data_IF_643201685847
#
_entry.id   IF_643201685847
#
_cell.length_a   1.000
_cell.length_b   1.000
_cell.length_c   1.000
_cell.angle_alpha   90.00
_cell.angle_beta   90.00
_cell.angle_gamma   90.00
#
_symmetry.space_group_name_H-M   'P 1'
#
loop_
_entity.id
_entity.type
_entity.pdbx_description
1 polymer ?
#
# COMPACT_ATOMS: atom_id res chain seq x y z
N UNK A 1 -29.14 20.54 -33.48
CA UNK A 1 -29.94 19.68 -34.33
C UNK A 1 -30.71 20.22 -33.03
N UNK A 2 -30.80 19.90 -31.73
CA UNK A 2 -31.64 20.08 -30.42
C UNK A 2 -31.81 21.65 -30.48
N UNK A 3 -31.45 22.72 -30.53
CA UNK A 3 -31.94 23.96 -29.26
C UNK A 3 -33.01 24.51 -29.47
N UNK A 4 -34.27 24.26 -30.64
CA UNK A 4 -34.99 24.98 -30.32
C UNK A 4 -36.58 24.02 -30.38
N UNK A 5 -36.09 22.62 -30.33
CA UNK A 5 -37.56 21.92 -30.78
C UNK A 5 -38.20 20.66 -29.85
N UNK A 6 -39.18 20.33 -29.38
CA UNK A 6 -40.08 19.72 -28.29
C UNK A 6 -39.74 18.40 -28.99
N UNK A 7 -39.22 17.75 -28.41
CA UNK A 7 -38.61 15.77 -28.37
C UNK A 7 -40.15 15.01 -27.81
N UNK A 8 -40.60 14.15 -28.37
CA UNK A 8 -41.71 13.52 -27.94
C UNK A 8 -40.74 12.05 -27.67
N UNK A 9 -40.72 11.40 -26.28
CA UNK A 9 -40.34 10.14 -25.73
C UNK A 9 -42.06 9.27 -26.16
N UNK A 10 -41.12 8.11 -27.02
CA UNK A 10 -43.01 7.00 -27.15
C UNK A 10 -41.69 5.82 -26.26
N UNK A 11 -42.33 4.98 -25.69
CA UNK A 11 -41.93 3.85 -24.64
C UNK A 11 -42.23 3.13 -25.71
N UNK A 12 -41.30 2.21 -26.25
CA UNK A 12 -41.63 0.40 -26.64
C UNK A 12 -41.62 -0.79 -26.14
N UNK A 13 -42.12 -0.72 -25.15
CA UNK A 13 -43.35 -1.64 -23.75
C UNK A 13 -42.14 -2.31 -23.92
N UNK A 14 -40.64 -2.47 -24.02
CA UNK A 14 -39.42 -3.33 -23.57
C UNK A 14 -39.14 -2.78 -21.76
N UNK A 15 -39.03 -3.46 -20.62
CA UNK A 15 -38.57 -3.11 -19.69
C UNK A 15 -37.41 -4.70 -19.67
N UNK A 16 -36.40 -4.12 -19.14
CA UNK A 16 -35.61 -4.66 -18.19
C UNK A 16 -35.27 -4.25 -16.77
N UNK A 17 -34.67 -5.29 -16.11
CA UNK A 17 -34.85 -5.23 -14.80
C UNK A 17 -34.89 -3.86 -13.60
N UNK A 18 -34.79 -2.65 -14.38
CA UNK A 18 -34.40 -1.05 -13.97
C UNK A 18 -34.42 0.06 -15.10
N UNK A 19 -34.82 -0.50 -16.24
CA UNK A 19 -34.63 0.61 -17.42
C UNK A 19 -35.52 0.14 -17.95
N UNK A 20 -36.42 1.65 -18.71
CA UNK A 20 -37.40 1.51 -19.47
C UNK A 20 -37.19 2.24 -20.56
N UNK A 21 -37.08 1.56 -21.90
CA UNK A 21 -36.71 1.68 -22.73
C UNK A 21 -37.71 2.47 -23.85
N UNK A 22 -37.11 3.56 -24.34
CA UNK A 22 -37.74 4.46 -25.46
C UNK A 22 -37.38 5.19 -26.68
N UNK A 23 -38.04 5.31 -27.32
CA UNK A 23 -37.38 6.09 -28.62
C UNK A 23 -37.73 7.54 -28.76
N UNK A 24 -36.77 8.02 -28.75
CA UNK A 24 -37.59 9.71 -29.12
C UNK A 24 -37.48 10.21 -30.44
N UNK A 25 -38.62 11.09 -30.62
CA UNK A 25 -39.07 11.54 -32.24
C UNK A 25 -38.66 13.02 -32.05
N UNK A 26 -37.96 13.51 -33.06
CA UNK A 26 -37.88 15.09 -33.08
C UNK A 26 -38.45 14.75 -34.66
N UNK A 27 -39.84 16.20 -34.35
CA UNK A 27 -40.11 16.12 -35.64
C UNK A 27 -40.77 15.16 -36.53
N UNK A 28 -41.53 13.71 -35.79
CA UNK A 28 -41.66 12.53 -36.42
C UNK A 28 -40.78 11.47 -36.57
N UNK A 29 -39.54 11.81 -36.76
CA UNK A 29 -38.33 11.38 -37.14
C UNK A 29 -37.68 10.41 -35.83
N UNK A 30 -37.20 9.71 -35.97
CA UNK A 30 -36.86 8.81 -34.58
C UNK A 30 -35.81 9.11 -34.26
N UNK A 31 -35.29 9.43 -33.64
CA UNK A 31 -33.87 10.24 -32.78
C UNK A 31 -32.73 8.99 -33.34
N UNK A 32 -33.20 7.37 -32.95
CA UNK A 32 -32.34 6.26 -33.35
C UNK A 32 -32.32 6.19 -34.41
N UNK A 33 -32.75 6.24 -35.45
CA UNK A 33 -32.72 5.92 -36.75
C UNK A 33 -31.48 7.44 -37.29
N UNK A 34 -31.95 8.43 -36.46
CA UNK A 34 -30.71 10.09 -36.78
C UNK A 34 -29.85 9.39 -36.39
N UNK A 35 -29.24 9.56 -34.95
CA UNK A 35 -28.15 8.66 -34.39
C UNK A 35 -27.70 6.88 -35.39
N UNK A 36 -28.42 6.80 -35.79
CA UNK A 36 -27.58 5.58 -36.26
C UNK A 36 -27.62 5.69 -37.83
N UNK A 37 -27.61 7.09 -38.53
CA UNK A 37 -27.68 7.33 -40.11
C UNK A 37 -26.51 8.26 -40.07
N UNK A 38 -26.49 8.88 -38.57
CA UNK A 38 -24.91 9.79 -38.71
C UNK A 38 -23.85 9.14 -37.96
N UNK A 39 -23.83 8.10 -37.69
CA UNK A 39 -22.88 6.82 -37.04
C UNK A 39 -22.95 7.34 -35.66
N UNK A 40 -24.31 7.76 -34.43
CA UNK A 40 -23.88 8.22 -33.16
C UNK A 40 -25.26 6.81 -32.64
N UNK A 41 -25.11 5.38 -33.02
CA UNK A 41 -25.83 5.01 -32.50
C UNK A 41 -24.84 4.30 -31.16
N UNK A 42 -26.25 4.57 -30.09
CA UNK A 42 -26.03 4.04 -28.60
C UNK A 42 -26.42 2.76 -28.22
N UNK A 43 -27.03 1.69 -29.80
CA UNK A 43 -27.74 0.46 -29.22
C UNK A 43 -26.81 -0.30 -28.74
N UNK A 44 -26.84 -1.45 -27.99
CA UNK A 44 -25.54 -2.65 -26.41
C UNK A 44 -25.44 -3.48 -27.69
N UNK A 45 -25.13 -3.27 -29.15
CA UNK A 45 -24.45 -4.83 -29.42
C UNK A 45 -23.85 -4.24 -30.77
N UNK A 46 -23.47 -3.04 -30.81
CA UNK A 46 -22.68 -2.53 -32.03
C UNK A 46 -21.23 -2.04 -31.90
N UNK A 47 -20.37 -3.07 -31.89
CA UNK A 47 -18.90 -2.54 -31.48
C UNK A 47 -18.42 -1.50 -32.53
N UNK A 48 -18.63 -1.60 -33.57
CA UNK A 48 -18.41 -0.25 -34.53
C UNK A 48 -18.72 1.07 -34.23
N UNK A 49 -19.85 0.93 -33.81
CA UNK A 49 -20.29 2.48 -33.68
C UNK A 49 -20.33 3.12 -32.27
N UNK A 50 -19.79 2.25 -31.39
CA UNK A 50 -19.37 2.88 -30.21
C UNK A 50 -18.06 3.42 -30.17
N UNK A 51 -17.30 2.24 -31.23
CA UNK A 51 -15.53 3.21 -31.65
C UNK A 51 -15.92 4.19 -32.56
N UNK A 52 -16.62 4.66 -33.29
CA UNK A 52 -16.63 5.42 -34.23
C UNK A 52 -17.36 7.17 -32.96
N UNK A 53 -18.54 6.68 -32.13
CA UNK A 53 -18.87 7.40 -30.52
C UNK A 53 -17.79 8.19 -30.17
N UNK A 54 -16.65 6.78 -30.00
CA UNK A 54 -15.34 7.65 -28.98
C UNK A 54 -14.53 8.17 -29.78
N UNK A 55 -14.36 8.76 -31.27
CA UNK A 55 -13.83 8.94 -32.08
C UNK A 55 -14.48 10.76 -31.94
N UNK A 56 -15.69 10.44 -31.93
CA UNK A 56 -16.39 11.94 -32.12
C UNK A 56 -16.13 12.54 -30.08
N UNK A 57 -15.49 11.77 -29.07
CA UNK A 57 -15.52 12.30 -27.65
C UNK A 57 -16.84 12.88 -27.46
N UNK A 58 -17.93 11.87 -27.80
CA UNK A 58 -19.79 12.38 -27.33
C UNK A 58 -19.04 12.17 -25.66
N UNK A 59 -20.17 13.30 -25.34
CA UNK A 59 -20.74 13.05 -23.14
C UNK A 59 -21.90 13.58 -23.00
N UNK A 60 -22.35 13.10 -22.36
CA UNK A 60 -23.84 12.96 -21.41
C UNK A 60 -23.22 14.26 -20.66
N UNK A 61 -24.20 15.91 -21.15
CA UNK A 61 -24.21 16.90 -20.73
C UNK A 61 -25.46 16.74 -20.10
N UNK A 62 -25.48 17.23 -18.27
CA UNK A 62 -26.67 17.36 -17.15
C UNK A 62 -27.24 18.47 -16.79
N UNK A 63 -27.80 19.10 -17.90
CA UNK A 63 -27.84 20.73 -17.74
C UNK A 63 -28.54 21.22 -16.52
N UNK A 64 -28.90 19.88 -15.06
CA UNK A 64 -29.57 20.45 -14.03
C UNK A 64 -27.69 20.82 -13.24
N UNK A 65 -27.53 20.04 -13.29
CA UNK A 65 -25.57 20.04 -12.38
C UNK A 65 -24.85 20.88 -13.39
N UNK A 66 -24.32 20.87 -14.11
CA UNK A 66 -23.98 21.63 -15.32
C UNK A 66 -22.51 20.59 -15.40
N UNK A 67 -22.49 19.21 -15.54
CA UNK A 67 -21.70 18.42 -15.13
C UNK A 67 -21.84 17.11 -16.60
N UNK A 68 -20.96 17.47 -17.06
CA UNK A 68 -20.68 16.25 -18.25
C UNK A 68 -20.18 14.89 -17.72
N UNK A 69 -20.37 13.83 -18.71
CA UNK A 69 -20.32 12.60 -18.24
C UNK A 69 -19.63 12.12 -19.33
N UNK A 70 -18.52 10.77 -19.19
CA UNK A 70 -18.53 9.68 -20.34
C UNK A 70 -19.56 8.72 -20.53
N UNK A 71 -19.77 7.89 -21.95
CA UNK A 71 -21.26 7.81 -22.26
C UNK A 71 -21.10 6.36 -21.25
N UNK A 72 -19.94 6.22 -20.85
CA UNK A 72 -20.16 4.92 -20.23
C UNK A 72 -20.47 5.30 -18.40
N UNK A 73 -20.55 6.31 -18.07
CA UNK A 73 -20.80 6.71 -16.80
C UNK A 73 -22.45 6.18 -16.36
N UNK A 74 -22.29 5.86 -15.34
CA UNK A 74 -23.54 5.66 -14.44
C UNK A 74 -24.92 6.74 -13.86
N UNK A 75 -23.65 7.55 -13.67
CA UNK A 75 -24.28 8.73 -13.42
C UNK A 75 -24.69 9.76 -14.47
N UNK A 76 -24.63 9.66 -15.59
CA UNK A 76 -24.51 9.87 -16.79
C UNK A 76 -25.87 9.67 -17.39
N UNK A 77 -26.10 8.27 -17.26
CA UNK A 77 -27.10 7.47 -18.00
C UNK A 77 -28.51 7.11 -17.19
N UNK A 78 -28.18 8.07 -15.34
CA UNK A 78 -29.39 7.93 -15.04
C UNK A 78 -30.21 9.19 -14.69
N UNK A 79 -29.09 10.39 -15.63
CA UNK A 79 -30.05 11.43 -15.35
C UNK A 79 -30.67 12.05 -16.20
N UNK A 80 -32.04 12.23 -15.41
CA UNK A 80 -32.98 12.87 -16.12
C UNK A 80 -33.10 14.08 -17.30
N UNK A 81 -32.59 14.79 -17.13
CA UNK A 81 -32.53 15.73 -18.02
C UNK A 81 -30.72 16.05 -18.56
N UNK A 82 -30.63 15.26 -19.34
CA UNK A 82 -29.26 14.57 -19.82
C UNK A 82 -29.43 14.96 -21.40
N UNK A 83 -28.35 14.99 -22.01
CA UNK A 83 -28.43 15.36 -23.74
C UNK A 83 -26.94 15.06 -23.71
N UNK A 84 -26.55 14.38 -24.87
CA UNK A 84 -25.82 13.84 -25.28
C UNK A 84 -25.09 14.93 -26.53
N UNK A 85 -23.98 14.95 -26.31
CA UNK A 85 -23.21 16.11 -27.21
C UNK A 85 -21.60 16.03 -27.19
N UNK A 86 -21.12 16.50 -28.50
CA UNK A 86 -19.54 16.59 -28.98
C UNK A 86 -18.77 17.43 -27.54
N UNK A 87 -18.13 16.65 -27.17
CA UNK A 87 -17.47 17.45 -26.22
C UNK A 87 -16.86 19.35 -26.37
N UNK A 88 -16.58 18.87 -27.61
CA UNK A 88 -16.33 20.61 -28.30
C UNK A 88 -17.73 21.41 -28.15
N UNK A 89 -18.47 21.09 -28.12
CA UNK A 89 -19.79 21.99 -28.14
C UNK A 89 -20.40 22.38 -26.87
N UNK A 90 -19.80 21.67 -25.35
CA UNK A 90 -19.28 22.02 -24.21
C UNK A 90 -20.22 23.28 -24.10
N UNK A 91 -20.56 23.95 -22.99
CA UNK A 91 -19.99 25.59 -22.48
C UNK A 91 -18.92 25.49 -21.46
N UNK A 92 -18.42 26.70 -21.66
CA UNK A 92 -16.93 27.10 -21.01
C UNK A 92 -17.35 26.77 -19.55
N UNK A 93 -17.93 27.11 -19.26
CA UNK A 93 -18.57 26.72 -17.65
C UNK A 93 -18.83 25.13 -17.20
N UNK A 94 -19.14 24.40 -17.93
CA UNK A 94 -19.58 22.86 -18.07
C UNK A 94 -17.97 22.63 -17.42
N UNK A 95 -18.40 21.59 -16.17
CA UNK A 95 -17.53 20.83 -15.39
C UNK A 95 -17.47 19.54 -15.48
N UNK A 96 -16.22 18.81 -15.76
CA UNK A 96 -16.40 16.96 -15.80
C UNK A 96 -17.24 16.38 -14.54
N UNK A 97 -17.70 15.18 -14.65
CA UNK A 97 -17.85 14.75 -13.92
C UNK A 97 -16.83 13.83 -12.87
N UNK A 98 -17.46 14.30 -11.55
CA UNK A 98 -15.94 13.90 -10.76
C UNK A 98 -15.23 12.17 -10.32
N UNK A 99 -16.32 11.33 -11.45
CA UNK A 99 -16.36 9.64 -11.27
C UNK A 99 -16.00 9.19 -12.78
N UNK A 100 -16.16 9.80 -13.57
CA UNK A 100 -15.90 9.44 -15.12
C UNK A 100 -14.93 10.39 -15.36
N UNK A 101 -15.24 11.36 -15.40
CA UNK A 101 -13.38 12.35 -15.76
C UNK A 101 -12.71 12.27 -14.26
N UNK A 102 -12.64 11.27 -13.73
CA UNK A 102 -10.85 11.21 -13.14
C UNK A 102 -9.94 12.38 -14.51
N UNK A 103 -9.31 13.33 -13.44
CA UNK A 103 -8.72 13.89 -14.99
C UNK A 103 -7.47 12.65 -15.06
N UNK A 104 -7.59 12.17 -16.49
CA UNK A 104 -6.22 11.41 -16.94
C UNK A 104 -5.22 11.91 -16.37
N UNK A 105 -5.14 10.94 -14.94
CA UNK A 105 -3.73 11.41 -14.07
C UNK A 105 -2.85 11.41 -15.51
N UNK A 106 -2.43 12.54 -15.47
CA UNK A 106 -1.39 12.57 -16.21
C UNK A 106 -0.45 12.07 -16.11
N UNK A 107 0.34 11.19 -17.05
CA UNK A 107 0.87 9.85 -16.68
C UNK A 107 2.14 10.19 -15.94
N UNK A 108 1.40 9.82 -14.60
CA UNK A 108 2.00 10.28 -13.50
C UNK A 108 3.15 9.34 -13.56
N UNK A 109 4.39 10.10 -14.09
CA UNK A 109 5.54 8.83 -13.75
C UNK A 109 5.35 7.97 -12.60
N UNK A 110 5.47 7.16 -13.30
CA UNK A 110 5.34 5.55 -12.33
C UNK A 110 7.00 5.82 -11.62
N UNK A 111 6.61 5.60 -10.45
CA UNK A 111 7.96 6.11 -9.86
C UNK A 111 8.98 4.44 -9.75
N UNK A 112 9.93 4.24 -9.92
CA UNK A 112 10.27 3.37 -10.47
C UNK A 112 10.22 2.33 -8.81
N UNK A 113 10.25 1.28 -8.71
CA UNK A 113 9.62 0.59 -6.85
C UNK A 113 10.91 -0.35 -6.84
N UNK A 114 12.07 -0.30 -7.65
CA UNK A 114 12.70 -0.76 -7.02
C UNK A 114 14.37 0.13 -7.79
N UNK A 115 15.07 -0.39 -6.54
CA UNK A 115 16.49 0.04 -6.98
C UNK A 115 17.73 -1.29 -6.59
N UNK A 116 19.06 -0.84 -7.35
CA UNK A 116 19.79 -1.97 -6.75
C UNK A 116 21.35 -1.40 -6.62
N UNK A 117 22.43 -1.92 -5.91
CA UNK A 117 23.98 -1.51 -5.82
C UNK A 117 24.45 -2.67 -6.17
N UNK A 118 23.57 -4.06 -6.90
CA UNK A 118 23.77 -5.34 -7.43
C UNK A 118 23.78 -6.53 -6.12
N UNK A 119 24.53 -6.39 -4.99
CA UNK A 119 24.20 -7.34 -3.58
C UNK A 119 22.72 -6.90 -2.84
N UNK A 120 22.39 -5.15 -2.39
CA UNK A 120 21.59 -5.07 -1.92
C UNK A 120 20.46 -4.31 -3.14
N UNK A 121 19.57 -4.95 -2.94
CA UNK A 121 17.94 -4.50 -3.78
C UNK A 121 17.21 -3.69 -2.36
N UNK A 122 16.45 -2.86 -2.57
CA UNK A 122 15.41 -2.28 -2.18
C UNK A 122 13.76 -1.82 -3.40
N UNK A 123 13.16 -2.57 -2.55
CA UNK A 123 11.60 -2.88 -3.14
C UNK A 123 11.00 -1.83 -2.19
N UNK A 124 9.80 -0.47 -3.12
CA UNK A 124 8.93 0.39 -2.49
C UNK A 124 7.45 -0.56 -3.23
N UNK A 125 6.51 -0.23 -2.18
CA UNK A 125 5.38 -0.76 -2.85
C UNK A 125 4.27 0.75 -2.87
N UNK A 126 3.49 0.86 -4.19
CA UNK A 126 2.71 2.11 -4.09
C UNK A 126 1.19 1.74 -4.12
N UNK A 127 0.44 2.09 -2.71
CA UNK A 127 -0.74 2.17 -2.22
C UNK A 127 -1.50 2.61 -2.98
N UNK A 128 -1.04 3.76 -4.12
CA UNK A 128 -2.02 4.90 -5.18
C UNK A 128 -2.28 3.97 -6.69
N UNK A 129 -0.90 2.29 -6.66
CA UNK A 129 -1.17 1.58 -8.00
C UNK A 129 -2.04 0.93 -7.59
N UNK A 130 -2.46 -0.04 -6.53
CA UNK A 130 -3.51 -0.94 -6.80
C UNK A 130 -4.52 -0.49 -5.17
N UNK A 131 -5.40 -1.01 -5.91
CA UNK A 131 -6.95 -0.40 -5.23
C UNK A 131 -7.35 -1.24 -4.96
N UNK A 132 -6.79 -2.61 -5.04
CA UNK A 132 -7.91 -4.27 -4.76
C UNK A 132 -6.55 -4.89 -4.71
N UNK A 133 -6.26 -5.92 -3.37
CA UNK A 133 -5.34 -7.03 -3.01
C UNK A 133 -6.08 -7.54 -4.10
N UNK A 134 -5.20 -8.89 -4.28
CA UNK A 134 -5.18 -10.13 -4.87
C UNK A 134 -4.18 -11.07 -4.52
N UNK A 135 -4.00 -12.18 -4.78
CA UNK A 135 -3.82 -13.45 -3.99
C UNK A 135 -2.49 -13.82 -5.55
N UNK A 136 -2.30 -12.82 -6.31
CA UNK A 136 -1.46 -13.25 -7.40
C UNK A 136 -0.28 -12.51 -7.30
N UNK A 137 1.14 -13.25 -7.52
CA UNK A 137 2.92 -12.77 -7.34
C UNK A 137 2.99 -11.68 -8.63
N UNK A 138 2.33 -10.61 -8.65
CA UNK A 138 2.74 -9.59 -9.67
C UNK A 138 3.45 -8.66 -9.24
N UNK A 139 3.34 -8.16 -8.37
CA UNK A 139 4.40 -6.62 -7.68
C UNK A 139 5.79 -7.15 -7.40
N UNK A 140 6.54 -6.77 -8.17
CA UNK A 140 8.32 -6.85 -8.30
C UNK A 140 9.13 -7.45 -6.65
N UNK A 141 8.15 -6.67 -5.05
CA UNK A 141 8.74 -7.37 -4.35
C UNK A 141 7.95 -8.75 -3.97
N UNK A 142 7.26 -9.15 -4.80
CA UNK A 142 6.66 -10.86 -4.63
C UNK A 142 7.55 -11.55 -5.59
N UNK A 143 7.62 -11.57 -6.71
CA UNK A 143 8.70 -11.95 -7.72
C UNK A 143 10.22 -12.14 -7.56
N UNK A 144 10.39 -11.05 -6.69
CA UNK A 144 11.69 -11.49 -5.88
C UNK A 144 11.63 -12.54 -5.13
N UNK A 145 10.68 -12.41 -4.19
CA UNK A 145 10.51 -13.46 -3.01
C UNK A 145 10.72 -14.90 -3.40
N UNK A 146 9.39 -15.36 -4.45
CA UNK A 146 9.41 -16.03 -5.46
C UNK A 146 10.93 -16.64 -5.90
N UNK A 147 11.40 -15.79 -6.77
CA UNK A 147 12.76 -16.01 -6.97
C UNK A 147 13.68 -16.64 -5.95
N UNK A 148 13.94 -16.12 -5.06
CA UNK A 148 14.85 -16.50 -4.05
C UNK A 148 14.41 -17.76 -3.23
N UNK A 149 13.38 -18.41 -3.04
CA UNK A 149 12.50 -19.22 -2.95
C UNK A 149 12.88 -21.08 -3.76
N UNK A 150 12.34 -20.13 -4.97
CA UNK A 150 12.91 -20.92 -5.92
C UNK A 150 14.66 -21.28 -6.27
N UNK A 151 15.31 -20.80 -6.15
CA UNK A 151 16.71 -20.58 -6.34
C UNK A 151 17.55 -21.04 -5.26
N UNK A 152 16.89 -21.46 -3.72
CA UNK A 152 17.06 -21.96 -2.53
C UNK A 152 17.78 -23.43 -2.94
N UNK A 153 18.78 -24.25 -2.31
CA UNK A 153 19.36 -25.43 -2.74
C UNK A 153 19.16 -26.17 -1.00
N UNK A 154 19.84 -25.12 -0.13
CA UNK A 154 19.99 -26.13 1.53
C UNK A 154 18.84 -25.80 2.37
N UNK A 155 18.45 -24.85 2.33
CA UNK A 155 17.74 -23.76 3.78
C UNK A 155 17.02 -22.71 3.40
N UNK A 156 15.60 -22.49 4.06
CA UNK A 156 15.30 -21.31 4.30
C UNK A 156 14.34 -21.16 5.91
N UNK A 157 15.03 -20.39 6.56
CA UNK A 157 14.57 -19.96 8.06
C UNK A 157 13.37 -18.56 7.43
N UNK A 158 12.51 -18.87 8.25
CA UNK A 158 11.01 -18.14 8.30
C UNK A 158 10.72 -17.62 9.79
N UNK A 159 10.68 -15.86 9.46
CA UNK A 159 10.67 -15.71 10.41
C UNK A 159 9.43 -14.70 10.24
N UNK A 160 8.17 -14.92 10.82
CA UNK A 160 6.49 -13.82 10.34
C UNK A 160 5.70 -13.94 11.35
N UNK A 161 5.08 -12.79 11.24
CA UNK A 161 4.19 -12.27 12.01
C UNK A 161 2.81 -12.70 12.06
N UNK A 162 2.83 -13.34 10.30
CA UNK A 162 1.29 -13.71 10.25
C UNK A 162 1.08 -13.84 8.24
N UNK A 163 0.62 -14.93 7.70
CA UNK A 163 0.87 -15.41 6.73
C UNK A 163 -0.97 -15.76 6.29
N UNK A 164 -0.66 -15.55 5.10
CA UNK A 164 -2.21 -15.78 4.40
C UNK A 164 -1.85 -15.88 2.96
N UNK A 165 -2.64 -17.60 2.29
CA UNK A 165 -1.83 -18.09 1.37
C UNK A 165 -1.73 -17.14 -0.08
N UNK A 166 -0.79 -17.31 -0.72
CA UNK A 166 -0.23 -16.60 -2.34
C UNK A 166 0.15 -17.74 -2.65
N UNK A 167 -0.79 -18.70 -3.55
CA UNK A 167 -0.82 -19.99 -4.17
C UNK A 167 1.26 -19.75 -4.43
N UNK A 168 1.27 -18.51 -5.49
CA UNK A 168 2.60 -19.03 -6.02
C UNK A 168 3.96 -19.49 -5.53
N UNK A 169 3.46 -18.05 -4.11
CA UNK A 169 4.83 -18.48 -3.06
C UNK A 169 4.56 -19.83 -1.94
N UNK A 170 3.14 -20.13 -1.64
CA UNK A 170 2.92 -21.40 -1.09
C UNK A 170 3.77 -22.89 -1.87
N UNK A 171 3.31 -22.80 -3.07
CA UNK A 171 3.88 -23.48 -4.27
C UNK A 171 5.37 -23.96 -4.17
N UNK A 172 5.87 -22.69 -4.25
CA UNK A 172 7.26 -22.30 -4.37
C UNK A 172 8.26 -23.22 -2.87
N UNK A 173 7.03 -22.96 -2.08
CA UNK A 173 7.71 -23.60 -0.42
C UNK A 173 7.29 -25.25 -0.93
N UNK A 174 6.79 -25.71 -1.19
CA UNK A 174 6.51 -27.27 -1.58
C UNK A 174 7.11 -27.35 -2.54
N UNK A 175 7.80 -26.85 -3.86
CA UNK A 175 8.70 -27.30 -4.63
C UNK A 175 10.01 -27.14 -3.91
N UNK A 176 10.17 -26.46 -3.29
CA UNK A 176 11.45 -26.31 -2.20
C UNK A 176 12.12 -27.15 -1.51
N UNK A 177 10.57 -27.64 -0.55
CA UNK A 177 10.72 -28.72 0.34
C UNK A 177 10.94 -30.00 -0.44
N UNK A 178 10.23 -30.18 -1.78
CA UNK A 178 10.56 -31.87 -2.38
C UNK A 178 12.01 -31.59 -3.00
N UNK A 179 12.37 -30.09 -2.91
CA UNK A 179 13.80 -30.13 -3.61
C UNK A 179 14.85 -31.14 -2.49
N UNK A 180 14.71 -30.93 -1.12
CA UNK A 180 15.51 -31.29 -0.37
C UNK A 180 15.74 -30.19 0.70
N UNK A 181 14.93 -29.09 0.36
CA UNK A 181 15.44 -27.92 1.05
C UNK A 181 14.54 -27.66 2.58
N UNK A 182 15.48 -27.57 3.62
CA UNK A 182 14.98 -27.94 4.99
C UNK A 182 14.28 -26.26 5.48
N UNK A 183 13.47 -26.32 5.77
CA UNK A 183 12.00 -25.03 6.07
C UNK A 183 12.12 -25.13 7.62
N UNK A 184 12.53 -23.85 8.66
CA UNK A 184 12.11 -23.63 9.93
C UNK A 184 11.48 -22.39 9.85
N UNK A 185 10.26 -22.42 10.55
CA UNK A 185 9.46 -21.31 10.34
C UNK A 185 9.48 -21.16 12.03
N UNK A 186 9.58 -19.43 12.22
CA UNK A 186 9.56 -19.07 13.77
C UNK A 186 8.26 -17.77 13.84
N UNK A 187 7.05 -17.94 14.27
CA UNK A 187 5.84 -17.36 13.83
C UNK A 187 4.87 -17.09 14.90
N UNK A 188 4.42 -15.98 14.71
CA UNK A 188 3.31 -15.55 16.45
C UNK A 188 2.02 -16.22 16.06
N UNK A 189 2.16 -16.54 17.70
CA UNK A 189 0.99 -17.50 17.77
C UNK A 189 -0.41 -16.69 18.21
N UNK A 190 -0.17 -15.39 18.67
CA UNK A 190 -1.52 -14.65 18.58
C UNK A 190 -2.12 -14.41 17.70
N UNK A 191 -1.82 -14.55 16.13
CA UNK A 191 -2.73 -14.81 15.28
C UNK A 191 -2.62 -15.68 14.67
N UNK A 192 -2.81 -16.95 15.35
CA UNK A 192 -3.85 -18.54 14.52
C UNK A 192 -5.01 -18.05 14.45
N UNK A 193 -5.54 -17.17 15.20
CA UNK A 193 -7.46 -17.02 14.67
C UNK A 193 -7.30 -16.03 13.77
N UNK A 194 -6.44 -15.13 13.45
CA UNK A 194 -6.61 -14.08 12.34
C UNK A 194 -5.84 -14.47 10.84
N UNK A 195 -4.88 -15.35 10.87
CA UNK A 195 -4.24 -16.22 9.49
C UNK A 195 -4.37 -17.88 9.84
N UNK A 196 -5.53 -18.35 9.51
CA UNK A 196 -5.68 -19.45 9.58
C UNK A 196 -4.35 -20.42 8.82
N UNK A 197 -4.49 -19.74 7.37
CA UNK A 197 -3.69 -20.36 6.68
C UNK A 197 -1.85 -20.60 7.16
N UNK A 198 -1.79 -19.95 8.01
CA UNK A 198 -0.40 -19.78 8.97
C UNK A 198 -0.47 -21.63 9.44
N UNK A 199 -1.75 -22.25 9.80
CA UNK A 199 -1.44 -23.84 10.01
C UNK A 199 -1.11 -24.57 8.56
N UNK A 200 -1.48 -24.33 7.42
CA UNK A 200 -0.80 -24.65 6.02
C UNK A 200 0.58 -24.63 6.05
N UNK A 201 1.26 -23.51 5.99
CA UNK A 201 2.42 -23.63 6.11
C UNK A 201 3.51 -23.97 6.82
N UNK A 202 2.96 -24.49 8.11
CA UNK A 202 3.80 -24.75 9.23
C UNK A 202 4.14 -26.22 9.09
N UNK A 203 3.26 -26.97 8.20
CA UNK A 203 3.34 -28.18 8.02
C UNK A 203 4.45 -28.35 6.66
N UNK A 204 4.87 -27.74 5.80
CA UNK A 204 6.24 -27.25 5.57
C UNK A 204 7.03 -27.64 6.00
N UNK A 205 6.81 -26.98 7.10
CA UNK A 205 8.32 -26.93 8.22
C UNK A 205 9.18 -28.15 8.25
N UNK A 206 10.56 -28.19 8.37
CA UNK A 206 10.73 -29.49 9.68
C UNK A 206 11.21 -28.99 10.52
N UNK A 207 11.48 -27.76 11.37
CA UNK A 207 10.64 -27.53 12.90
C UNK A 207 10.32 -26.13 12.88
N UNK A 208 9.76 -25.60 14.23
CA UNK A 208 8.57 -24.71 13.77
C UNK A 208 8.92 -23.89 15.78
N UNK A 209 8.56 -22.99 15.92
CA UNK A 209 8.77 -22.73 17.19
C UNK A 209 7.39 -21.43 16.93
N UNK A 210 6.60 -21.26 18.42
CA UNK A 210 5.24 -20.00 18.53
C UNK A 210 5.72 -19.36 19.90
N UNK A 211 5.89 -17.83 19.30
CA UNK A 211 6.33 -17.12 20.71
C UNK A 211 5.05 -17.03 21.73
N UNK A 212 4.80 -16.14 22.82
CA UNK A 212 3.63 -15.66 23.83
C UNK A 212 2.83 -15.48 23.20
N UNK A 213 1.72 -15.39 23.34
CA UNK A 213 0.42 -14.88 22.69
C UNK A 213 -0.07 -13.01 23.22
N UNK A 214 0.73 -12.91 24.00
CA UNK A 214 0.41 -11.73 25.28
C UNK A 214 1.57 -10.54 24.68
N UNK A 215 2.38 -10.96 24.07
CA UNK A 215 3.41 -9.87 23.04
C UNK A 215 3.67 -10.68 21.57
N UNK A 216 3.87 -9.59 20.63
CA UNK A 216 4.33 -10.04 19.16
C UNK A 216 5.43 -10.53 19.13
N UNK A 217 5.39 -11.18 18.12
CA UNK A 217 6.34 -11.70 17.33
C UNK A 217 6.35 -10.99 16.34
N UNK A 218 6.71 -9.90 16.19
CA UNK A 218 6.51 -9.20 14.63
C UNK A 218 7.46 -8.77 13.38
N UNK A 219 9.09 -9.77 13.82
CA UNK A 219 9.60 -10.08 12.88
C UNK A 219 8.82 -10.33 11.13
N UNK A 220 9.64 -10.10 10.38
CA UNK A 220 9.24 -10.36 8.89
C UNK A 220 10.49 -10.63 7.30
N UNK A 221 11.01 -11.56 7.76
CA UNK A 221 12.74 -12.39 7.41
C UNK A 221 12.44 -13.39 6.64
N UNK A 222 12.95 -13.83 5.96
CA UNK A 222 13.31 -15.09 5.52
C UNK A 222 14.95 -14.94 5.26
N UNK A 223 15.79 -16.27 5.33
CA UNK A 223 16.82 -15.99 5.25
C UNK A 223 16.96 -17.65 4.26
N UNK A 224 18.38 -16.83 3.09
CA UNK A 224 18.05 -18.07 2.53
C UNK A 224 19.27 -18.85 2.35
N UNK A 225 19.45 -19.96 2.48
CA UNK A 225 20.94 -20.57 1.88
C UNK A 225 21.93 -20.24 3.54
N UNK A 226 21.74 -19.48 4.45
CA UNK A 226 22.65 -18.80 5.10
C UNK A 226 23.09 -17.75 4.26
N UNK A 227 23.02 -17.32 3.48
CA UNK A 227 23.52 -16.34 2.55
C UNK A 227 22.88 -15.07 2.07
N UNK A 228 21.41 -15.16 1.84
CA UNK A 228 20.78 -14.18 1.49
C UNK A 228 19.82 -13.70 2.64
N UNK A 229 19.20 -12.23 2.57
CA UNK A 229 18.14 -11.51 3.32
C UNK A 229 17.10 -11.34 2.84
N UNK A 230 15.97 -11.52 3.12
CA UNK A 230 15.12 -10.87 2.79
C UNK A 230 14.20 -10.60 3.73
N UNK A 231 13.65 -9.07 4.04
CA UNK A 231 13.70 -8.46 5.59
C UNK A 231 12.70 -7.23 4.72
N UNK A 232 11.82 -6.68 5.67
CA UNK A 232 11.32 -5.36 5.47
C UNK A 232 9.80 -5.27 6.45
N UNK A 233 8.97 -4.20 5.84
CA UNK A 233 7.76 -4.07 6.71
C UNK A 233 6.70 -4.84 6.25
N UNK A 234 7.04 -5.59 4.89
CA UNK A 234 5.57 -6.17 4.62
C UNK A 234 5.28 -7.52 5.36
N UNK A 235 3.76 -8.10 5.41
CA UNK A 235 3.65 -9.00 6.00
C UNK A 235 3.36 -10.00 4.89
N UNK A 236 3.60 -11.20 4.81
CA UNK A 236 3.28 -12.04 4.03
C UNK A 236 1.71 -12.49 3.58
N UNK A 237 1.25 -11.99 3.30
CA UNK A 237 -0.28 -11.49 2.94
C UNK A 237 -0.58 -10.66 1.69
N UNK A 238 -2.20 -11.17 1.26
CA UNK A 238 -2.36 -10.79 -0.13
C UNK A 238 -1.93 -9.52 -0.02
N UNK A 239 -2.44 -8.48 0.92
CA UNK A 239 -2.58 -7.40 0.88
C UNK A 239 -0.80 -6.62 0.58
N UNK A 240 -0.05 -7.47 1.55
CA UNK A 240 1.32 -7.13 1.33
C UNK A 240 1.79 -7.22 -0.12
N UNK A 241 1.79 -8.93 -0.32
CA UNK A 241 2.80 -9.65 -1.52
C UNK A 241 2.22 -8.45 -2.90
N UNK A 242 0.46 -8.49 -2.84
CA UNK A 242 -0.01 -7.78 -4.08
C UNK A 242 0.63 -6.52 -4.29
N UNK A 243 1.25 -5.62 -3.47
CA UNK A 243 1.56 -4.09 -3.55
C UNK A 243 0.31 -3.23 -2.81
N UNK A 244 -0.59 -3.89 -2.76
CA UNK A 244 -2.06 -3.12 -1.99
C UNK A 244 -1.57 -2.46 -1.19
N UNK A 245 -0.84 -2.34 0.32
CA UNK A 245 -0.29 -1.68 0.93
C UNK A 245 0.96 -1.29 0.57
N UNK A 246 1.46 0.05 1.00
CA UNK A 246 3.06 0.46 0.77
C UNK A 246 3.76 0.31 1.78
N UNK A 247 5.06 -0.16 1.00
CA UNK A 247 5.87 -1.03 2.10
C UNK A 247 7.59 -1.00 1.87
N UNK A 248 8.50 -0.57 2.64
CA UNK A 248 9.88 -0.59 2.30
C UNK A 248 10.60 -2.24 2.63
N UNK A 249 10.95 -2.73 1.81
CA UNK A 249 11.87 -4.26 1.26
C UNK A 249 12.88 -4.50 1.10
N UNK A 250 14.06 -5.59 1.78
CA UNK A 250 15.42 -5.15 1.28
C UNK A 250 15.49 -6.80 1.28
N UNK A 251 16.28 -7.09 -0.02
CA UNK A 251 16.65 -8.50 -0.83
C UNK A 251 18.23 -8.15 -0.51
N UNK A 252 19.27 -8.98 0.48
CA UNK A 252 20.47 -8.32 0.78
C UNK A 252 21.41 -9.64 0.38
N UNK A 253 22.06 -9.77 -0.39
CA UNK A 253 23.17 -10.97 -1.01
C UNK A 253 24.34 -10.44 0.32
N UNK A 254 23.99 -10.58 1.58
CA UNK A 254 25.60 -11.21 2.50
C UNK A 254 25.40 -12.03 3.12
N UNK A 255 26.47 -12.92 3.62
CA UNK A 255 26.48 -14.11 4.28
C UNK A 255 26.70 -13.46 5.77
N UNK A 256 27.46 -12.37 5.80
CA UNK A 256 27.65 -11.54 6.98
C UNK A 256 26.03 -11.63 7.45
N UNK A 257 25.45 -10.58 6.59
CA UNK A 257 24.29 -10.24 7.52
C UNK A 257 23.73 -11.56 7.85
N UNK A 258 22.79 -11.87 6.90
CA UNK A 258 22.36 -13.34 6.79
C UNK A 258 22.50 -14.47 8.28
N UNK A 259 23.41 -14.10 8.49
CA UNK A 259 24.10 -15.22 9.97
C UNK A 259 23.69 -14.17 11.05
N UNK A 260 23.97 -12.68 11.29
CA UNK A 260 23.61 -12.25 12.41
C UNK A 260 21.87 -12.22 12.66
N UNK A 261 20.93 -11.87 11.27
CA UNK A 261 19.77 -12.78 11.65
C UNK A 261 19.17 -13.87 11.98
N UNK A 262 20.14 -14.93 11.44
CA UNK A 262 20.12 -16.66 11.69
C UNK A 262 20.69 -16.48 13.45
N UNK A 263 21.56 -15.60 13.98
CA UNK A 263 21.75 -15.69 15.30
C UNK A 263 20.00 -15.61 16.09
N UNK A 264 19.24 -14.40 15.74
CA UNK A 264 18.10 -13.64 16.01
C UNK A 264 17.20 -14.84 16.00
N UNK A 265 17.17 -15.47 14.92
CA UNK A 265 16.19 -16.71 14.06
C UNK A 265 16.70 -17.85 15.34
N UNK A 266 17.52 -18.54 15.52
CA UNK A 266 17.90 -19.59 16.41
C UNK A 266 17.38 -19.55 17.73
N UNK A 267 18.14 -18.30 18.67
CA UNK A 267 16.81 -17.99 19.38
C UNK A 267 15.54 -18.03 19.81
N UNK A 268 15.16 -17.53 18.53
CA UNK A 268 13.54 -17.88 18.50
C UNK A 268 13.20 -19.13 18.34
N UNK A 269 13.50 -19.98 17.64
CA UNK A 269 13.70 -21.09 17.45
C UNK A 269 13.51 -22.31 18.82
N UNK A 270 14.63 -21.87 19.54
CA UNK A 270 15.04 -21.94 20.44
C UNK A 270 13.81 -22.47 21.35
N UNK A 271 12.65 -21.18 21.49
CA UNK A 271 11.59 -20.89 21.68
C UNK A 271 11.56 -19.55 22.61
N UNK A 272 13.08 -19.24 22.93
CA UNK A 272 13.28 -17.73 23.73
C UNK A 272 13.11 -16.58 23.06
N UNK A 273 12.01 -15.87 23.21
CA UNK A 273 11.29 -14.58 22.76
C UNK A 273 11.96 -13.44 23.62
N UNK A 274 11.18 -12.18 22.93
CA UNK A 274 11.06 -11.03 23.59
C UNK A 274 11.86 -10.73 24.18
N UNK A 275 12.10 -10.45 25.86
CA UNK A 275 12.96 -10.18 27.14
C UNK A 275 13.83 -11.21 27.13
N UNK A 276 13.55 -12.70 26.53
CA UNK A 276 13.93 -14.09 27.13
C UNK A 276 15.31 -14.27 26.05
N UNK A 277 15.59 -13.40 25.45
CA UNK A 277 16.63 -13.30 24.14
C UNK A 277 17.91 -12.63 24.77
N UNK A 278 18.98 -13.26 24.41
CA UNK A 278 20.30 -12.65 24.23
C UNK A 278 20.48 -11.55 23.30
N UNK A 279 21.20 -10.19 23.74
CA UNK A 279 21.57 -8.98 22.80
C UNK A 279 22.94 -9.85 22.56
N UNK A 280 22.04 -9.62 20.79
CA UNK A 280 23.44 -9.65 19.84
C UNK A 280 24.64 -8.73 19.97
N UNK A 281 25.88 -9.12 19.07
CA UNK A 281 26.75 -8.28 19.18
C UNK A 281 26.57 -7.07 17.76
N UNK A 282 26.22 -5.83 18.39
CA UNK A 282 26.61 -4.99 17.41
C UNK A 282 27.75 -4.98 16.12
N UNK A 283 27.17 -4.99 15.17
CA UNK A 283 28.10 -5.21 13.80
C UNK A 283 27.34 -4.76 12.81
N UNK A 284 28.83 -4.10 12.09
CA UNK A 284 28.20 -2.96 11.11
C UNK A 284 28.82 -3.11 9.65
N UNK A 285 28.03 -3.58 8.20
CA UNK A 285 28.64 -3.95 7.62
C UNK A 285 28.53 -3.02 6.20
N UNK A 286 29.64 -2.97 5.48
CA UNK A 286 30.05 -2.53 4.43
C UNK A 286 29.98 -3.59 3.12
N UNK A 287 29.27 -2.86 2.55
CA UNK A 287 28.70 -3.45 1.15
C UNK A 287 28.69 -2.67 -0.12
N UNK A 288 29.97 -1.94 -0.89
CA UNK A 288 30.01 -1.14 -1.88
C UNK A 288 29.83 0.24 -1.16
N UNK A 289 28.92 1.23 -1.71
CA UNK A 289 28.79 2.37 -1.15
C UNK A 289 27.70 2.59 0.06
N UNK A 290 27.38 1.27 0.47
CA UNK A 290 26.36 1.09 1.73
C UNK A 290 26.52 0.98 2.92
N UNK A 291 26.71 1.16 4.14
CA UNK A 291 26.58 0.67 5.42
C UNK A 291 25.67 0.71 5.92
N UNK A 292 25.62 -0.61 6.63
CA UNK A 292 24.11 -1.22 6.96
C UNK A 292 24.35 -2.35 8.48
N UNK A 293 23.74 -1.33 9.50
CA UNK A 293 23.71 -2.18 10.59
C UNK A 293 21.83 -2.67 11.64
N UNK A 294 21.79 -3.92 11.36
CA UNK A 294 21.21 -4.45 11.93
C UNK A 294 20.90 -4.74 13.32
N UNK A 295 19.85 -4.35 13.68
CA UNK A 295 19.56 -3.80 15.38
C UNK A 295 18.19 -4.99 15.06
N UNK A 296 17.81 -5.37 16.64
CA UNK A 296 16.54 -6.17 17.14
C UNK A 296 16.37 -5.86 18.47
N UNK A 297 14.84 -5.76 18.55
CA UNK A 297 13.74 -5.77 19.78
C UNK A 297 13.42 -6.80 20.79
N UNK A 298 13.58 -6.72 21.39
CA UNK A 298 13.63 -5.59 22.63
C UNK A 298 15.02 -5.40 23.05
N UNK A 299 16.14 -6.17 22.69
CA UNK A 299 17.28 -6.10 23.24
C UNK A 299 18.42 -4.72 22.69
N UNK A 300 18.00 -4.43 21.82
CA UNK A 300 18.85 -2.98 21.27
C UNK A 300 18.27 -1.96 21.43
N UNK A 301 16.80 -1.60 21.81
CA UNK A 301 16.59 -0.43 22.70
C UNK A 301 16.62 0.69 21.00
N UNK A 302 16.27 -0.16 20.20
CA UNK A 302 16.65 1.00 18.83
C UNK A 302 16.25 2.07 18.56
N UNK A 303 15.21 2.70 18.84
CA UNK A 303 14.65 3.94 18.70
C UNK A 303 15.18 4.67 19.81
N UNK A 304 15.27 4.48 21.05
CA UNK A 304 16.20 5.68 21.91
C UNK A 304 18.02 5.75 21.82
N UNK A 305 18.36 4.39 21.86
CA UNK A 305 19.30 4.40 21.77
C UNK A 305 20.40 4.66 20.03
N UNK A 306 19.44 4.22 18.71
CA UNK A 306 19.99 4.40 18.16
C UNK A 306 19.48 6.00 16.59
N UNK A 307 17.82 5.74 16.62
CA UNK A 307 17.19 6.43 15.90
C UNK A 307 17.14 8.14 16.66
N UNK A 308 16.96 8.09 17.40
CA UNK A 308 16.53 9.51 18.40
C UNK A 308 18.51 10.48 18.28
N UNK A 309 19.63 9.64 18.46
CA UNK A 309 20.46 10.39 18.04
C UNK A 309 21.09 10.98 16.60
N UNK A 310 20.48 10.01 15.92
CA UNK A 310 20.25 10.58 14.25
C UNK A 310 19.04 11.78 14.16
N UNK A 311 18.22 11.39 14.52
CA UNK A 311 17.16 12.83 14.38
C UNK A 311 17.97 13.77 15.24
N UNK A 312 18.98 13.69 16.18
CA UNK A 312 19.06 15.30 17.05
C UNK A 312 20.27 15.56 16.02
N UNK A 313 21.55 14.54 15.60
CA UNK A 313 22.00 14.80 14.29
C UNK A 313 21.45 16.00 12.85
N UNK A 314 20.80 15.71 12.64
CA UNK A 314 19.71 16.06 11.29
C UNK A 314 20.09 17.27 11.26
N UNK A 315 20.63 17.55 9.52
CA UNK A 315 21.02 19.10 9.75
C UNK A 315 19.85 20.24 8.00
N UNK A 316 18.87 18.80 7.57
CA UNK A 316 18.39 19.22 6.40
C UNK A 316 16.93 19.14 6.41
N UNK A 317 16.80 17.44 6.79
CA UNK A 317 15.24 17.05 6.80
C UNK A 317 15.13 15.61 7.45
N UNK A 318 13.93 15.65 7.59
CA UNK A 318 13.69 14.20 8.18
C UNK A 318 12.19 13.63 7.35
N UNK A 319 12.23 12.76 7.24
CA UNK A 319 10.63 12.15 6.19
C UNK A 319 10.35 10.59 6.60
N UNK A 320 9.28 10.53 7.02
CA UNK A 320 8.54 9.14 7.29
C UNK A 320 7.68 9.10 7.14
N UNK A 321 7.38 8.03 5.96
CA UNK A 321 6.34 6.88 5.68
C UNK A 321 5.84 6.60 6.88
N UNK A 322 4.94 6.18 8.15
CA UNK A 322 5.34 5.01 9.29
C UNK A 322 3.36 4.84 9.51
N UNK A 323 3.40 3.65 9.93
CA UNK A 323 1.99 2.65 10.04
C UNK A 323 1.72 3.40 11.22
N UNK A 324 2.72 3.68 12.08
CA UNK A 324 1.71 4.69 13.32
C UNK A 324 3.49 4.97 13.89
N UNK A 325 2.87 6.07 14.70
CA UNK A 325 4.17 6.88 15.64
C UNK A 325 3.35 6.99 16.93
N UNK A 326 3.66 6.71 17.78
CA UNK A 326 3.28 6.51 19.24
C UNK A 326 4.33 6.47 20.55
N UNK A 327 5.75 6.85 19.45
CA UNK A 327 6.86 6.47 21.05
C UNK A 327 6.72 8.30 21.29
N UNK A 328 6.66 8.27 22.93
CA UNK A 328 7.13 10.35 23.60
C UNK A 328 8.13 10.30 23.19
N UNK A 329 9.41 9.83 23.39
CA UNK A 329 10.87 10.43 23.19
C UNK A 329 10.99 11.14 21.83
N UNK A 330 10.16 9.73 21.12
CA UNK A 330 10.50 9.99 19.30
C UNK A 330 10.16 11.36 19.01
N UNK A 331 8.90 11.44 18.95
CA UNK A 331 8.20 12.85 19.37
C UNK A 331 8.60 14.05 19.50
N UNK A 332 9.12 14.08 20.85
CA UNK A 332 9.59 15.22 21.13
C UNK A 332 11.04 15.28 20.67
N UNK A 333 12.08 14.47 20.04
CA UNK A 333 12.97 14.77 19.47
C UNK A 333 13.05 15.23 17.95
N UNK A 334 11.52 14.83 17.25
CA UNK A 334 11.19 15.52 16.24
C UNK A 334 10.84 17.23 15.91
N UNK A 335 10.19 17.03 17.21
CA UNK A 335 9.54 18.44 17.48
C UNK A 335 10.76 19.03 17.65
N UNK A 336 12.11 18.63 18.38
CA UNK A 336 13.13 19.80 18.63
C UNK A 336 13.80 20.24 17.30
N UNK A 337 13.99 18.47 16.41
CA UNK A 337 14.59 18.75 15.20
C UNK A 337 13.90 20.07 14.51
N UNK A 338 12.69 20.07 14.08
CA UNK A 338 11.70 20.99 13.16
C UNK A 338 11.90 22.24 14.38
N UNK A 339 12.24 22.58 15.27
CA UNK A 339 12.23 23.70 16.15
C UNK A 339 13.59 24.20 15.51
N UNK A 340 14.63 23.51 15.59
CA UNK A 340 16.45 23.71 14.69
C UNK A 340 16.02 23.76 13.11
N UNK A 341 14.90 24.36 12.73
CA UNK A 341 14.63 24.62 10.79
C UNK A 341 15.25 23.17 10.29
N UNK A 342 15.11 21.75 10.96
CA UNK A 342 14.96 20.79 10.08
C UNK A 342 13.71 20.39 9.34
N UNK A 343 13.04 20.20 8.03
CA UNK A 343 11.87 20.21 7.41
C UNK A 343 11.37 18.50 7.71
N UNK A 344 10.44 18.68 8.54
CA UNK A 344 9.78 17.29 8.69
C UNK A 344 8.78 17.07 8.59
N UNK A 345 8.70 16.28 7.60
CA UNK A 345 7.48 15.75 7.41
C UNK A 345 6.92 14.02 7.35
N UNK A 346 5.55 14.04 7.50
CA UNK A 346 5.42 12.53 8.21
C UNK A 346 3.87 12.32 7.07
N UNK A 347 3.59 10.78 6.85
CA UNK A 347 2.81 10.34 5.91
C UNK A 347 2.55 9.61 7.22
N UNK A 348 0.97 9.30 7.57
CA UNK A 348 0.50 8.53 8.70
C UNK A 348 -0.91 7.61 7.89
N UNK A 349 -0.64 6.18 8.43
CA UNK A 349 -2.07 5.35 8.17
C UNK A 349 -3.16 5.98 8.73
N UNK A 350 -4.26 5.74 7.92
CA UNK A 350 -5.54 6.62 8.72
C UNK A 350 -6.09 5.64 9.99
N UNK A 351 -6.06 4.49 9.82
CA UNK A 351 -6.40 3.25 10.82
C UNK A 351 -5.58 4.02 12.04
N UNK A 352 -4.47 4.24 12.12
CA UNK A 352 -3.35 4.79 13.14
C UNK A 352 -3.61 6.19 13.36
N UNK A 353 -3.87 6.76 12.55
CA UNK A 353 -3.81 8.47 13.03
C UNK A 353 -4.97 8.83 13.97
N UNK A 354 -6.27 7.78 14.03
CA UNK A 354 -6.93 8.52 15.09
C UNK A 354 -6.64 7.25 16.04
N UNK A 355 -6.03 6.91 16.72
CA UNK A 355 -5.23 6.03 18.00
C UNK A 355 -5.34 7.40 18.48
N UNK A 356 -5.89 7.02 19.78
CA UNK A 356 -5.85 7.75 20.81
C UNK A 356 -4.25 7.78 21.51
N UNK A 357 -3.46 7.13 20.95
CA UNK A 357 -2.06 7.14 21.24
C UNK A 357 -1.03 7.93 20.29
N UNK A 358 -1.90 7.89 19.11
CA UNK A 358 -1.05 9.01 17.97
C UNK A 358 -0.86 9.88 17.97
N UNK A 359 0.62 10.35 17.90
CA UNK A 359 0.91 11.81 18.38
C UNK A 359 1.09 12.76 16.46
N UNK A 360 -0.31 12.35 15.72
CA UNK A 360 -0.39 13.04 14.96
C UNK A 360 -0.73 14.72 15.19
N UNK A 361 -1.74 14.70 16.62
CA UNK A 361 -2.00 16.12 16.83
C UNK A 361 -1.02 16.99 17.51
N UNK A 362 -0.15 16.16 18.19
CA UNK A 362 0.99 16.65 19.01
C UNK A 362 1.69 17.15 17.85
N UNK A 363 2.19 16.45 16.89
CA UNK A 363 3.11 17.38 15.50
C UNK A 363 2.31 18.43 14.81
N UNK A 364 1.63 18.15 14.80
CA UNK A 364 0.41 19.00 13.63
C UNK A 364 0.33 20.35 14.74
N UNK A 365 0.06 20.47 16.13
CA UNK A 365 0.53 21.23 16.94
C UNK A 365 1.60 22.42 17.38
N UNK A 366 2.64 21.46 16.68
CA UNK A 366 4.17 21.84 16.83
C UNK A 366 4.68 22.51 15.44
N UNK A 367 3.64 22.73 14.41
CA UNK A 367 3.95 23.22 12.81
C UNK A 367 4.61 21.96 12.30
N UNK A 368 4.70 20.80 12.73
CA UNK A 368 5.07 20.04 11.57
C UNK A 368 4.41 19.34 10.38
N UNK A 369 4.05 19.39 9.69
CA UNK A 369 2.93 18.46 8.17
C UNK A 369 2.82 17.13 8.59
N UNK A 370 2.12 16.68 9.26
CA UNK A 370 1.34 15.60 8.90
C UNK A 370 0.30 15.17 7.84
N UNK A 371 0.61 14.67 6.95
CA UNK A 371 -0.50 14.46 6.11
C UNK A 371 -0.81 12.42 6.51
N UNK A 372 -2.13 12.45 6.40
CA UNK A 372 -3.02 11.39 6.71
C UNK A 372 -3.37 10.38 5.25
N UNK A 373 -2.67 9.41 4.77
CA UNK A 373 -2.81 8.37 3.75
C UNK A 373 -4.50 8.27 3.41
N UNK A 374 -5.18 8.79 2.12
CA UNK A 374 -6.47 8.34 2.17
C UNK A 374 -6.82 7.74 0.83
N UNK A 375 -6.36 6.39 0.64
CA UNK A 375 -5.96 5.27 0.02
C UNK A 375 -7.03 3.98 0.64
N UNK A 376 -7.44 2.49 0.12
CA UNK A 376 -7.88 1.95 0.44
C UNK A 376 -6.49 0.68 1.07
N UNK A 377 -5.52 0.87 0.21
CA UNK A 377 -4.04 0.15 1.00
C UNK A 377 -3.37 1.46 2.23
N UNK A 378 -3.06 0.60 3.01
CA UNK A 378 -2.28 1.07 4.50
C UNK A 378 -0.85 1.57 3.53
N UNK A 379 -0.53 2.85 4.89
CA UNK A 379 1.09 3.02 4.51
C UNK A 379 1.48 2.11 5.89
N UNK A 380 2.00 0.87 5.20
CA UNK A 380 2.64 -0.15 6.46
C UNK A 380 4.38 0.12 6.17
N UNK A 381 4.90 0.96 5.60
CA UNK A 381 5.95 1.09 5.80
C UNK A 381 6.65 1.71 7.62
N UNK A 382 7.36 1.34 7.87
CA UNK A 382 8.46 1.76 9.10
C UNK A 382 9.48 2.29 9.08
N UNK A 383 9.51 3.58 8.50
CA UNK A 383 10.56 4.26 7.88
C UNK A 383 11.13 5.30 8.28
N UNK A 384 12.33 6.14 8.15
CA UNK A 384 12.46 7.59 8.27
C UNK A 384 13.78 7.48 6.92
N UNK A 385 13.50 8.65 6.63
CA UNK A 385 14.97 9.12 5.61
C UNK A 385 15.01 10.28 6.70
N UNK A 386 16.85 10.78 6.54
CA UNK A 386 17.57 11.44 7.39
C UNK A 386 18.23 12.32 5.81
N UNK A 387 18.49 13.28 5.47
CA UNK A 387 19.49 13.97 5.09
C UNK A 387 20.11 13.48 3.59
N UNK A 388 19.41 12.73 3.30
CA UNK A 388 20.04 12.07 1.70
C UNK A 388 21.03 10.93 2.40
N UNK A 389 21.18 10.96 3.67
CA UNK A 389 22.07 10.14 4.41
C UNK A 389 21.99 8.43 4.80
N UNK A 390 20.90 8.97 6.19
CA UNK A 390 20.22 7.35 6.55
C UNK A 390 19.07 7.11 6.14
N UNK A 391 18.57 6.07 6.17
CA UNK A 391 17.63 5.23 5.81
C UNK A 391 17.39 4.18 6.83
N UNK A 392 16.27 4.47 7.48
CA UNK A 392 15.83 3.58 8.75
C UNK A 392 14.82 2.59 8.31
N UNK A 393 14.75 1.47 8.19
CA UNK A 393 13.57 0.78 7.53
C UNK A 393 13.54 -0.60 8.20
N UNK A 394 12.22 -1.55 8.63
CA UNK A 394 11.78 -3.10 9.19
C UNK A 394 10.83 -3.21 9.79
N UNK A 395 10.71 -3.93 10.46
CA UNK A 395 9.06 -4.48 10.68
C UNK A 395 8.75 -3.22 12.06
N UNK A 396 9.82 -2.91 12.48
CA UNK A 396 9.68 -1.97 13.99
C UNK A 396 8.77 -0.74 13.92
N UNK A 397 7.67 -0.94 14.59
CA UNK A 397 6.45 0.57 14.38
C UNK A 397 7.51 1.31 15.73
N UNK A 398 7.05 2.68 15.59
CA UNK A 398 7.47 3.63 16.07
C UNK A 398 6.35 4.00 17.42
N UNK A 399 6.75 3.32 18.34
CA UNK A 399 6.01 2.69 19.03
C UNK A 399 6.66 2.24 20.74
N UNK A 400 6.77 2.54 21.54
CA UNK A 400 7.06 1.68 23.22
C UNK A 400 7.21 0.13 22.95
N UNK A 401 6.28 -0.53 22.30
CA UNK A 401 6.10 -1.76 22.40
C UNK A 401 6.73 -2.25 21.19
N UNK A 402 6.87 -1.58 20.03
CA UNK A 402 7.97 -2.31 19.42
C UNK A 402 9.14 -1.89 19.52
N UNK A 403 9.57 -1.38 20.25
CA UNK A 403 11.44 -0.60 21.12
C UNK A 403 11.44 -1.74 22.16
N UNK A 404 10.81 -1.88 23.16
CA UNK A 404 10.80 -2.34 24.61
C UNK A 404 10.10 -3.94 24.84
N UNK A 405 9.19 -4.37 23.67
CA UNK A 405 8.47 -5.59 23.88
C UNK A 405 8.47 -6.67 23.27
N UNK A 406 8.04 -6.26 21.84
CA UNK A 406 8.08 -6.93 20.47
C UNK A 406 8.93 -7.41 20.14
N UNK A 407 9.30 -8.86 19.55
CA UNK A 407 10.68 -8.98 18.55
C UNK A 407 9.95 -8.13 17.09
N UNK A 408 11.35 -7.18 17.00
CA UNK A 408 11.42 -6.56 15.62
C UNK A 408 13.01 -6.79 14.94
N UNK A 409 12.83 -6.68 13.54
CA UNK A 409 13.97 -6.51 13.16
C UNK A 409 14.04 -4.66 12.43
N UNK A 410 15.08 -4.13 12.37
CA UNK A 410 15.32 -2.54 12.15
C UNK A 410 16.60 -2.51 11.38
N UNK A 411 16.68 -2.45 10.12
CA UNK A 411 17.70 -2.04 9.49
C UNK A 411 18.35 0.01 9.56
N UNK A 412 19.38 0.20 10.32
CA UNK A 412 19.77 1.45 9.75
C UNK A 412 21.40 1.44 8.82
N UNK A 413 20.74 1.95 7.54
CA UNK A 413 20.99 1.90 6.46
C UNK A 413 21.83 3.44 6.25
N UNK A 414 23.12 3.72 6.10
CA UNK A 414 23.93 4.58 5.49
C UNK A 414 24.43 4.69 3.90
N UNK A 415 23.47 5.30 3.31
CA UNK A 415 23.31 5.01 1.70
C UNK A 415 22.90 6.37 1.06
N UNK A 416 23.51 7.60 0.16
CA UNK A 416 23.10 8.35 -0.46
C UNK A 416 21.96 7.98 -1.56
N UNK A 417 22.58 6.76 -1.90
CA UNK A 417 21.37 5.89 -3.14
C UNK A 417 19.98 5.40 -2.74
N UNK A 418 20.04 4.72 -1.63
CA UNK A 418 19.40 4.14 -0.99
C UNK A 418 18.17 5.73 -0.51
N UNK A 419 18.72 6.08 0.13
CA UNK A 419 18.14 7.34 1.12
C UNK A 419 17.32 8.27 0.16
N UNK A 420 18.15 8.61 -1.03
CA UNK A 420 17.66 9.87 -2.18
C UNK A 420 16.76 9.23 -2.59
N UNK A 421 16.54 7.91 -3.05
CA UNK A 421 15.71 7.02 -3.78
C UNK A 421 14.30 7.32 -3.33
N UNK A 422 14.38 6.92 -1.72
CA UNK A 422 13.27 6.80 -1.09
C UNK A 422 12.69 8.06 -0.90
N UNK A 423 13.78 9.48 -0.46
CA UNK A 423 12.95 10.32 -0.35
C UNK A 423 12.22 11.02 -1.63
N UNK A 424 12.47 10.20 -2.49
CA UNK A 424 12.11 11.33 -4.10
C UNK A 424 10.74 10.50 -4.05
N UNK A 425 10.79 9.16 -3.53
CA UNK A 425 9.69 8.15 -3.28
C UNK A 425 8.23 9.05 -2.29
N UNK A 426 8.57 9.25 -1.16
CA UNK A 426 8.37 9.44 -0.17
C UNK A 426 7.55 11.10 -0.72
N UNK A 427 8.25 12.14 -1.72
CA UNK A 427 7.64 13.31 -2.33
C UNK A 427 7.02 12.85 -3.36
N UNK A 428 6.59 11.77 -4.07
CA UNK A 428 6.06 11.64 -4.92
C UNK A 428 4.36 10.92 -4.10
N UNK A 429 4.43 10.19 -3.34
CA UNK A 429 3.45 10.24 -2.12
C UNK A 429 2.97 11.59 -1.26
N UNK A 430 3.78 12.21 -1.00
CA UNK A 430 3.31 13.27 -0.34
C UNK A 430 2.54 14.15 -1.23
N UNK A 431 3.06 14.15 -2.70
CA UNK A 431 2.34 15.36 -3.52
C UNK A 431 1.13 14.13 -3.77
N UNK A 432 0.66 13.45 -3.89
CA UNK A 432 -0.34 12.47 -4.43
C UNK A 432 -1.44 12.31 -3.29
N UNK A 433 -1.02 12.50 -2.19
CA UNK A 433 -2.08 12.35 -0.97
C UNK A 433 -2.73 13.91 -0.39
N UNK A 434 -3.35 14.13 -0.24
CA UNK A 434 -3.89 15.54 -0.07
C UNK A 434 -3.93 15.85 1.83
N UNK A 435 -3.67 17.36 2.02
CA UNK A 435 -4.10 17.77 3.18
C UNK A 435 -5.45 17.31 3.72
N UNK A 436 -5.14 16.38 4.77
CA UNK A 436 -6.82 15.89 5.51
C UNK A 436 -6.72 16.29 6.72
N UNK A 437 -7.47 17.07 7.73
CA UNK A 437 -7.44 16.98 9.46
C UNK A 437 -8.07 15.52 9.94
N UNK A 438 -9.10 14.72 9.07
CA UNK A 438 -9.20 13.53 9.82
C UNK A 438 -9.46 12.62 8.00
N UNK A 439 -9.02 11.09 8.16
CA UNK A 439 -9.35 10.27 7.08
C UNK A 439 -9.86 9.14 7.84
N UNK A 440 -11.03 8.52 7.35
CA UNK A 440 -11.40 6.98 7.33
C UNK A 440 -10.89 6.11 7.09
N UNK A 441 -10.20 4.92 7.46
CA UNK A 441 -9.44 4.04 6.80
C UNK A 441 -10.69 3.76 6.03
N UNK A 442 -11.59 3.17 6.22
CA UNK A 442 -12.84 2.64 5.59
C UNK A 442 -14.19 3.52 5.29
N UNK A 443 -14.32 4.64 4.29
CA UNK A 443 -15.18 5.22 3.75
C UNK A 443 -15.18 5.71 2.71
N UNK A 444 -16.21 6.72 2.25
CA UNK A 444 -16.30 7.83 1.35
C UNK A 444 -14.90 8.80 0.84
N UNK A 445 -13.84 8.78 1.90
CA UNK A 445 -12.91 9.88 2.27
C UNK A 445 -11.40 9.23 2.08
N UNK A 446 -11.48 7.90 1.86
CA UNK A 446 -10.59 6.75 1.74
C UNK A 446 -10.82 5.75 0.28
N UNK A 447 -10.14 6.46 -0.83
CA UNK A 447 -10.06 5.99 -2.25
C UNK A 447 -10.12 4.44 -2.28
N UNK A 448 -11.20 3.71 -2.90
CA UNK A 448 -11.58 2.78 -2.88
C UNK A 448 -12.06 1.24 -1.57
N UNK A 449 -11.61 1.86 -0.78
CA UNK A 449 -11.81 1.04 0.49
C UNK A 449 -13.27 0.53 0.39
N UNK A 450 -14.03 0.98 -0.10
CA UNK A 450 -15.47 0.61 -0.01
C UNK A 450 -16.08 -0.13 -1.32
N UNK A 451 -14.68 -0.68 -1.61
CA UNK A 451 -14.73 -1.60 -2.31
C UNK A 451 -13.70 -2.83 -2.70
N UNK A 452 -12.81 -2.75 -2.00
CA UNK A 452 -11.60 -3.69 -1.84
C UNK A 452 -11.76 -5.00 -1.93
N UNK A 453 -12.68 -5.46 -0.77
CA UNK A 453 -12.72 -6.82 0.16
C UNK A 453 -11.97 -6.68 1.38
N UNK A 454 -11.77 -5.33 1.81
CA UNK A 454 -10.95 -5.46 2.85
C UNK A 454 -11.21 -4.78 4.44
N UNK A 455 -11.91 -5.45 5.46
CA UNK A 455 -11.55 -4.46 6.46
C UNK A 455 -10.24 -3.48 6.88
N UNK A 456 -10.55 -2.22 6.01
CA UNK A 456 -9.75 -1.26 6.63
C UNK A 456 -9.16 -0.95 7.63
N UNK A 457 -10.60 -0.64 8.27
CA UNK A 457 -10.68 0.06 9.96
C UNK A 457 -10.85 -1.23 10.73
N UNK A 458 -10.86 -2.19 10.98
CA UNK A 458 -10.69 -3.11 11.64
C UNK A 458 -11.66 -3.18 12.65
N UNK A 459 -13.19 -3.12 12.47
CA UNK A 459 -14.37 -3.12 12.84
C UNK A 459 -15.36 -4.23 12.92
N UNK A 460 -14.59 -5.56 11.50
CA UNK A 460 -14.76 -6.60 11.53
C UNK A 460 -16.36 -6.38 10.34
N UNK A 461 -16.07 -5.21 9.41
CA UNK A 461 -17.27 -4.75 8.32
C UNK A 461 -16.54 -4.65 7.59
N UNK A 462 -17.03 -5.25 5.90
CA UNK A 462 -16.13 -4.71 4.88
C UNK A 462 -17.09 -4.05 3.89
N UNK A 463 -16.67 -3.50 3.10
CA UNK A 463 -16.85 -2.08 2.03
C UNK A 463 -18.23 -1.68 2.35
N UNK A 464 -19.45 -1.96 1.97
CA UNK A 464 -20.29 -1.40 2.10
C UNK A 464 -21.65 -1.75 3.12
N UNK A 465 -20.79 -2.90 3.85
CA UNK A 465 -20.96 -3.30 5.38
C UNK A 465 -21.14 -2.16 6.40
N UNK A 466 -19.77 -1.81 5.88
CA UNK A 466 -19.51 -0.53 6.90
C UNK A 466 -20.09 1.03 6.61
N UNK A 467 -20.32 1.21 7.98
CA UNK A 467 -21.70 2.87 7.46
C UNK A 467 -20.86 3.89 7.08
N UNK A 468 -19.55 4.02 7.20
CA UNK A 468 -18.97 4.88 6.44
C UNK A 468 -19.03 5.31 4.97
N UNK A 469 -19.24 3.92 4.38
CA UNK A 469 -18.95 3.36 2.64
C UNK A 469 -20.58 4.06 2.02
N UNK A 470 -21.70 3.42 2.93
CA UNK A 470 -23.06 3.69 2.79
C UNK A 470 -23.41 5.09 2.37
#
# INVERSE_FOLDING_TARGET
FLTSKTAKIKYTGKENQNCKFGDIFVNKLSYKDHLIKSGYSLQHNFSNEYEKAKKLKLVILNHKSNKYHKLNCKYGTIAHDAVILPERNLAKDSKPCKFCYVKKQEHLKTYPLAISNGDIKMYLTDLTMTLKPDNKCKSLVCQELLGLINASENSIDIALYGWVHVPEIYNALVNARQRGVKIRIVYDISKDNYYPETKELLKLAYRTSGDNPRILMHNKFFIFDDKKLFTGSMNFSKTGLSGFNSNCVFSINSKEIAQIYKQEFEQMLEGRFHNSKSKLPKKTFKIKDTVITPFFSPQDKVITNNIIPLVNKAKHYIYIPAFMITHDELADALIKAHKRNVTVKIIVDAANASNPRSKVKLFRQAGIPVKIENYAGKVHSKSMIIDNKYLIAGSMNFSKSGENKNDENCLIIESERFAKYYSEFFEYLWNKIPYKQYVRAEGKDSIGSCSDGVDNNYDGKIDMEDAACQ
#
